data_IF_337286853987
#
_entry.id   IF_337286853987
#
_cell.length_a   1.000
_cell.length_b   1.000
_cell.length_c   1.000
_cell.angle_alpha   90.00
_cell.angle_beta   90.00
_cell.angle_gamma   90.00
#
_symmetry.space_group_name_H-M   'P 1'
#
loop_
_entity.id
_entity.type
_entity.pdbx_description
1 polymer ?
#
# COMPACT_ATOMS: atom_id res chain seq x y z
N UNK A 1 -14.50 -6.67 -3.64
CA UNK A 1 -13.73 -5.71 -2.40
C UNK A 1 -12.34 -6.85 -3.04
N UNK A 2 -11.52 -5.97 -2.82
CA UNK A 2 -9.41 -6.90 -3.33
C UNK A 2 -9.51 -7.34 -2.11
N UNK A 3 -9.00 -8.81 -2.46
CA UNK A 3 -8.46 -9.18 -1.41
C UNK A 3 -7.03 -9.08 -1.07
N UNK A 4 -6.75 -8.85 -0.07
CA UNK A 4 -5.57 -8.19 0.30
C UNK A 4 -4.19 -9.37 0.53
N UNK A 5 -3.28 -9.37 -0.10
CA UNK A 5 -2.34 -10.74 -0.27
C UNK A 5 -0.92 -10.16 0.17
N UNK A 6 -0.69 -10.88 1.39
CA UNK A 6 0.33 -10.01 2.17
C UNK A 6 1.53 -10.79 1.26
N UNK A 7 2.73 -9.53 0.69
CA UNK A 7 4.00 -10.19 1.05
C UNK A 7 5.23 -10.59 2.01
N UNK A 8 5.89 -11.78 1.60
CA UNK A 8 7.25 -11.69 2.73
C UNK A 8 7.45 -10.51 3.60
N UNK A 9 8.14 -9.75 2.26
CA UNK A 9 8.47 -8.24 3.18
C UNK A 9 7.51 -7.41 3.50
N UNK A 10 6.26 -7.40 3.03
CA UNK A 10 5.36 -6.77 4.07
C UNK A 10 5.30 -7.05 5.42
N UNK A 11 5.00 -8.36 5.48
CA UNK A 11 4.89 -9.20 6.84
C UNK A 11 5.76 -8.58 7.65
N UNK A 12 7.16 -9.13 7.32
CA UNK A 12 8.73 -8.27 7.83
C UNK A 12 8.39 -6.98 8.08
N UNK A 13 8.22 -6.12 7.25
CA UNK A 13 7.77 -4.78 8.02
C UNK A 13 7.32 -4.36 8.89
N UNK A 14 5.87 -5.16 8.98
CA UNK A 14 4.77 -4.92 10.14
C UNK A 14 5.20 -5.45 11.38
N UNK A 15 6.31 -6.22 11.38
CA UNK A 15 6.57 -6.56 12.45
C UNK A 15 7.31 -5.59 13.45
N UNK A 16 7.93 -4.84 12.53
CA UNK A 16 8.69 -4.11 13.46
C UNK A 16 7.83 -2.76 14.35
N UNK A 17 6.80 -2.80 13.81
CA UNK A 17 5.65 -1.86 14.59
C UNK A 17 4.57 -3.03 15.62
N UNK A 18 5.20 -4.13 16.13
CA UNK A 18 4.14 -4.81 17.17
C UNK A 18 4.10 -4.28 18.15
N UNK A 19 5.12 -3.60 18.68
CA UNK A 19 4.74 -2.77 20.05
C UNK A 19 4.19 -1.62 20.08
N UNK A 20 4.39 -0.87 19.01
CA UNK A 20 3.36 0.49 18.52
C UNK A 20 1.33 0.20 18.20
N UNK A 21 1.12 0.35 19.09
CA UNK A 21 -0.47 0.59 18.87
C UNK A 21 -1.04 1.40 18.24
N UNK A 22 -0.28 2.38 18.36
CA UNK A 22 -1.09 3.44 17.36
C UNK A 22 -0.52 3.72 15.98
N UNK A 23 0.73 2.69 15.53
CA UNK A 23 0.72 2.60 14.21
C UNK A 23 0.05 1.52 13.59
N UNK A 24 -0.22 0.33 14.35
CA UNK A 24 -0.94 -0.94 14.13
C UNK A 24 -2.29 -0.39 13.97
N UNK A 25 -2.90 0.53 14.68
CA UNK A 25 -4.58 0.77 14.59
C UNK A 25 -4.62 2.02 12.92
N UNK A 26 -3.32 2.55 12.68
CA UNK A 26 -3.35 3.10 11.68
C UNK A 26 -3.39 2.01 10.25
N UNK A 27 -2.62 1.06 10.63
CA UNK A 27 -2.04 0.14 9.46
C UNK A 27 -3.74 -0.57 9.17
N UNK A 28 -4.22 -1.08 10.62
CA UNK A 28 -5.17 -1.67 9.83
C UNK A 28 -6.49 -0.72 9.52
N UNK A 29 -6.56 0.17 10.03
CA UNK A 29 -6.84 0.77 9.60
C UNK A 29 -7.00 1.18 7.25
N UNK A 30 -5.90 1.50 7.37
CA UNK A 30 -5.45 1.59 5.79
C UNK A 30 -5.64 0.73 5.23
N UNK A 31 -5.42 -1.06 5.46
CA UNK A 31 -6.13 -2.16 5.13
C UNK A 31 -7.27 -2.19 4.80
N UNK A 32 -8.36 -2.05 5.93
CA UNK A 32 -9.79 -2.25 5.98
C UNK A 32 -10.26 -1.02 4.74
N UNK A 33 -9.59 0.44 4.60
CA UNK A 33 -9.86 0.92 3.87
C UNK A 33 -9.75 0.63 2.39
N UNK A 34 -8.74 0.19 2.19
CA UNK A 34 -7.94 -0.32 1.02
C UNK A 34 -8.83 -1.82 0.20
N UNK A 35 -9.25 -2.56 1.47
CA UNK A 35 -10.13 -3.43 1.22
C UNK A 35 -11.81 -3.03 0.71
N UNK A 36 -12.36 -2.53 1.28
CA UNK A 36 -13.87 -2.22 1.62
C UNK A 36 -13.93 -0.69 0.86
N UNK A 37 -12.87 0.39 0.21
CA UNK A 37 -13.28 1.20 -0.19
C UNK A 37 -11.88 1.55 -0.60
N UNK A 38 -11.27 1.75 -1.74
CA UNK A 38 -10.00 1.77 -2.33
C UNK A 38 -10.44 3.00 -3.00
N UNK A 39 -11.22 3.61 -3.41
CA UNK A 39 -11.11 5.18 -3.82
C UNK A 39 -11.40 5.84 -2.64
N UNK A 40 -11.50 5.43 -1.28
CA UNK A 40 -11.70 6.68 -0.42
C UNK A 40 -10.20 7.59 -0.23
N UNK A 41 -10.80 9.22 0.17
CA UNK A 41 -9.69 9.81 -0.01
C UNK A 41 -8.70 9.83 0.36
N UNK A 42 -9.15 9.53 1.37
CA UNK A 42 -8.02 9.53 3.25
C UNK A 42 -6.81 8.62 2.73
N UNK A 43 -7.55 7.74 1.97
CA UNK A 43 -6.00 6.79 1.29
C UNK A 43 -4.66 7.22 0.79
N UNK A 44 -5.17 8.18 0.03
CA UNK A 44 -4.19 9.34 -1.27
C UNK A 44 -3.43 8.09 -1.83
N UNK A 45 -3.98 7.77 -2.57
CA UNK A 45 -3.61 6.06 -3.57
C UNK A 45 -2.83 7.30 -4.75
N UNK A 46 -1.89 6.87 -4.94
CA UNK A 46 -0.40 7.49 -6.06
C UNK A 46 0.34 6.08 -6.77
N UNK A 47 0.26 6.15 -8.05
CA UNK A 47 0.99 5.46 -8.64
C UNK A 47 2.86 6.12 -8.32
N UNK A 48 3.52 4.84 -8.07
CA UNK A 48 5.06 5.01 -7.93
C UNK A 48 5.70 5.32 -9.27
N UNK A 49 6.58 6.67 -9.51
CA UNK A 49 6.65 7.25 -10.79
C UNK A 49 7.99 5.80 -10.95
N UNK A 50 8.50 5.30 -10.47
CA UNK A 50 9.93 3.85 -10.08
C UNK A 50 9.44 2.89 -10.83
N UNK A 51 8.31 2.60 -10.51
CA UNK A 51 8.00 1.26 -10.60
C UNK A 51 6.13 1.07 -11.41
N UNK A 52 5.85 1.25 -12.91
CA UNK A 52 5.08 1.81 -13.18
C UNK A 52 3.75 0.71 -12.62
N UNK A 53 4.02 -0.87 -12.26
CA UNK A 53 2.78 -1.61 -11.91
C UNK A 53 2.56 -1.58 -10.34
N UNK A 54 3.44 -0.48 -9.57
CA UNK A 54 3.31 -0.46 -8.67
C UNK A 54 2.57 1.29 -7.77
N UNK A 55 1.69 0.74 -6.91
CA UNK A 55 1.38 2.39 -5.97
C UNK A 55 1.38 2.05 -5.25
N UNK A 56 1.22 3.33 -4.15
CA UNK A 56 1.24 3.80 -2.57
C UNK A 56 -0.03 4.32 -2.46
N UNK A 57 -0.17 3.59 -0.92
CA UNK A 57 -1.25 4.22 -0.39
C UNK A 57 -0.77 4.97 0.94
N UNK A 58 -1.24 5.93 1.74
CA UNK A 58 -0.47 6.90 3.02
C UNK A 58 -1.08 6.45 4.02
N UNK A 59 -0.61 5.93 4.80
CA UNK A 59 -0.66 5.41 6.21
C UNK A 59 -0.90 6.67 6.93
N UNK A 60 0.47 7.42 6.84
CA UNK A 60 0.31 8.20 8.09
C UNK A 60 1.64 9.83 6.84
N UNK A 61 2.09 10.80 7.77
CA UNK A 61 2.85 11.49 7.26
C UNK A 61 4.26 11.10 6.84
N UNK A 62 4.54 10.30 7.68
CA UNK A 62 5.90 9.21 7.33
C UNK A 62 5.75 7.83 6.68
N UNK A 63 4.76 6.83 7.00
CA UNK A 63 4.89 6.14 6.52
C UNK A 63 4.00 6.15 4.99
N UNK A 64 4.11 4.76 4.39
CA UNK A 64 3.44 4.14 2.96
C UNK A 64 3.37 2.83 2.92
N UNK A 65 2.36 2.23 2.58
CA UNK A 65 2.09 1.03 2.14
C UNK A 65 2.02 1.12 0.58
N UNK A 66 3.24 0.48 -0.36
CA UNK A 66 2.88 0.05 -1.63
C UNK A 66 2.68 -1.37 -1.80
N UNK A 67 1.50 -1.11 -2.73
CA UNK A 67 0.85 -2.68 -3.36
C UNK A 67 0.71 -2.65 -5.13
N UNK A 68 0.40 -3.80 -5.58
CA UNK A 68 0.58 -4.24 -6.77
C UNK A 68 -0.95 -4.43 -7.14
N UNK A 69 -2.03 -4.07 -7.89
CA UNK A 69 -3.16 -4.51 -8.41
C UNK A 69 -2.67 -5.85 -9.30
N UNK A 70 -3.62 -6.70 -9.23
CA UNK A 70 -3.51 -7.97 -9.92
C UNK A 70 -3.65 -8.11 -10.95
N UNK A 71 -5.22 -7.32 -11.90
CA UNK A 71 -5.18 -6.55 -13.49
C UNK A 71 -5.50 -5.32 -13.01
N UNK A 72 -5.31 -4.58 -13.84
CA UNK A 72 -5.47 -3.27 -14.54
C UNK A 72 -6.72 -2.98 -15.80
N UNK A 73 -7.39 -1.83 -15.38
CA UNK A 73 -8.29 -1.62 -16.88
C UNK A 73 -7.47 -1.05 -17.95
N UNK A 74 -8.29 -1.15 -19.17
CA UNK A 74 -7.41 -0.67 -20.63
C UNK A 74 -7.12 0.80 -20.39
N UNK A 75 -7.68 1.84 -19.40
CA UNK A 75 -6.71 2.84 -19.25
C UNK A 75 -6.02 2.80 -18.33
N UNK A 76 -5.37 1.94 -18.04
CA UNK A 76 -4.56 1.91 -16.64
C UNK A 76 -4.26 1.51 -15.51
N UNK A 77 -5.83 1.91 -15.20
CA UNK A 77 -6.14 2.33 -14.17
C UNK A 77 -5.90 0.92 -13.23
N UNK A 78 -5.76 0.98 -11.82
CA UNK A 78 -5.84 -0.78 -10.92
C UNK A 78 -7.32 -1.20 -11.54
N UNK A 79 -7.70 -2.57 -11.43
CA UNK A 79 -8.91 -3.09 -11.29
C UNK A 79 -9.41 -2.95 -9.82
N UNK A 80 -10.07 -2.22 -9.05
CA UNK A 80 -9.92 -2.47 -7.61
C UNK A 80 -11.00 -3.62 -6.88
N UNK A 81 -11.46 -4.38 -7.95
CA UNK A 81 -12.22 -5.73 -8.00
C UNK A 81 -11.39 -7.07 -8.05
N UNK A 82 -10.16 -6.71 -8.27
CA UNK A 82 -8.99 -7.66 -8.39
C UNK A 82 -8.30 -7.55 -7.11
N UNK A 83 -7.61 -8.71 -7.28
CA UNK A 83 -6.71 -8.85 -5.74
C UNK A 83 -5.35 -7.73 -5.78
N UNK A 84 -4.94 -7.50 -4.84
CA UNK A 84 -3.78 -6.55 -4.39
C UNK A 84 -2.83 -7.43 -3.66
N UNK A 85 -1.90 -7.56 -4.56
CA UNK A 85 -0.46 -7.99 -3.63
C UNK A 85 0.50 -6.72 -2.48
N UNK A 86 0.23 -6.55 -1.69
CA UNK A 86 1.25 -6.00 -0.76
C UNK A 86 2.49 -6.25 -0.45
N UNK A 87 3.35 -5.17 -1.01
CA UNK A 87 4.55 -5.48 -0.89
C UNK A 87 5.54 -4.81 -0.15
N UNK A 88 5.62 -3.60 0.24
CA UNK A 88 6.42 -3.32 1.67
C UNK A 88 5.54 -2.20 2.46
N UNK A 89 5.89 -1.80 3.41
CA UNK A 89 5.69 -0.58 4.38
C UNK A 89 6.55 -0.18 4.77
N UNK A 90 7.03 1.22 4.26
CA UNK A 90 8.25 2.04 4.55
C UNK A 90 8.13 3.94 4.36
N UNK A 91 9.05 4.04 5.05
CA UNK A 91 8.99 6.15 5.08
C UNK A 91 8.90 6.67 3.59
N UNK A 92 8.29 7.47 3.26
CA UNK A 92 8.54 8.15 1.93
C UNK A 92 9.65 8.06 0.99
N UNK A 93 10.52 8.43 2.05
CA UNK A 93 11.72 8.92 1.71
C UNK A 93 12.80 7.83 1.16
N UNK A 94 12.80 6.49 1.75
CA UNK A 94 12.91 5.21 1.00
C UNK A 94 11.89 4.57 0.13
N UNK A 95 11.18 5.09 -0.08
CA UNK A 95 10.44 4.57 -1.21
C UNK A 95 10.35 5.25 -2.68
N UNK A 96 10.89 6.13 -2.54
CA UNK A 96 11.18 6.83 -3.28
C UNK A 96 12.48 7.05 -3.42
N UNK A 97 13.49 7.02 -2.82
CA UNK A 97 14.56 7.27 -2.85
C UNK A 97 15.12 6.77 -4.38
N UNK A 98 15.76 7.29 -5.27
CA UNK A 98 16.35 7.13 -6.53
C UNK A 98 17.39 5.94 -6.18
N UNK A 99 17.31 4.76 -6.97
CA UNK A 99 19.06 3.81 -6.82
C UNK A 99 19.81 5.05 -7.37
N UNK A 100 21.26 5.19 -6.86
CA UNK A 100 22.34 6.13 -7.62
C UNK A 100 22.81 5.23 -8.33
#
# INVERSE_FOLDING_TARGET
MPELIPSRKFLEDIEKFRSDSGMRKKIAKTLALLEHSPLHPGLHIERIVNDPKAWSVRIDRKYRLSFEPEKFLPSGNPDWSASILLLRLMSHDVLYKKPR
#
